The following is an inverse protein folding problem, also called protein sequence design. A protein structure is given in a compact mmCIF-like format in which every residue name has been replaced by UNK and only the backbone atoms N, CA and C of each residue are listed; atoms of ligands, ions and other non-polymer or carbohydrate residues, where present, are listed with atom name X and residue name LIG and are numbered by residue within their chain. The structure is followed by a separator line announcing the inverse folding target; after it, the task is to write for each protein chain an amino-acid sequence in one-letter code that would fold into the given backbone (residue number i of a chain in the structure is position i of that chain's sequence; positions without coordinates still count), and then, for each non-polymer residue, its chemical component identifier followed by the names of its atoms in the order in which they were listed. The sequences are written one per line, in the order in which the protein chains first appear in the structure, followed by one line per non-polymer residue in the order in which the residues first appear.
data_IF_891825720441
#
_entry.id   IF_891825720441
#
_cell.length_a   1.000
_cell.length_b   1.000
_cell.length_c   1.000
_cell.angle_alpha   90.00
_cell.angle_beta   90.00
_cell.angle_gamma   90.00
#
_symmetry.space_group_name_H-M   'P 1'
#
loop_
_entity.id
_entity.type
_entity.pdbx_description
1 polymer ?
#
# COMPACT_ATOMS: atom_id res chain seq x y z
N UNK A 1 -18.84 -0.05 2.52
CA UNK A 1 -17.41 1.13 2.28
C UNK A 1 -16.62 1.56 3.24
N UNK A 2 -15.19 1.55 2.90
CA UNK A 2 -14.47 1.76 3.65
C UNK A 2 -13.51 2.54 3.29
N UNK A 3 -12.72 3.77 4.31
CA UNK A 3 -11.42 4.62 3.75
C UNK A 3 -10.30 3.86 3.78
N UNK A 4 -9.77 3.25 2.84
CA UNK A 4 -8.51 2.56 2.72
C UNK A 4 -6.82 3.29 2.35
N UNK A 5 -5.85 3.40 3.21
CA UNK A 5 -4.72 3.98 2.54
C UNK A 5 -3.53 2.92 2.08
N UNK A 6 -3.47 3.30 0.86
CA UNK A 6 -2.58 2.19 -0.23
C UNK A 6 -1.22 3.07 0.16
N UNK A 7 -0.19 2.28 0.95
CA UNK A 7 1.44 3.06 1.51
C UNK A 7 2.22 2.84 0.57
N UNK A 8 1.90 3.19 -1.05
CA UNK A 8 3.18 2.19 -2.34
C UNK A 8 2.77 2.61 -3.33
N UNK A 9 3.23 3.55 -4.16
CA UNK A 9 3.29 3.62 -5.47
C UNK A 9 3.63 2.27 -6.53
N UNK A 10 4.16 1.46 -6.27
CA UNK A 10 4.73 0.16 -7.12
C UNK A 10 3.35 -0.83 -7.77
N UNK A 11 3.83 -1.39 -8.75
CA UNK A 11 3.01 -2.04 -9.46
C UNK A 11 2.02 -2.52 -8.64
N UNK A 12 1.95 -3.32 -7.20
CA UNK A 12 1.10 -3.85 -7.02
C UNK A 12 0.44 -3.28 -5.90
N UNK A 13 0.96 -2.33 -5.36
CA UNK A 13 0.06 -1.34 -4.38
C UNK A 13 -1.08 -0.35 -5.57
N UNK A 14 -0.70 -0.08 -6.54
CA UNK A 14 -1.42 0.42 -7.67
C UNK A 14 -2.62 -0.60 -8.27
N UNK A 15 -2.24 -1.28 -7.90
CA UNK A 15 -3.15 -2.79 -8.79
C UNK A 15 -4.38 -2.99 -7.58
N UNK A 16 -3.76 -2.98 -6.59
CA UNK A 16 -4.57 -2.82 -5.32
C UNK A 16 -5.86 -1.97 -5.06
N UNK A 17 -5.09 -0.51 -5.06
CA UNK A 17 -5.62 0.23 -4.69
C UNK A 17 -7.28 0.18 -5.97
N UNK A 18 -6.52 0.03 -6.86
CA UNK A 18 -7.52 -0.36 -8.44
C UNK A 18 -8.86 -1.14 -7.90
N UNK A 19 -8.63 -2.27 -7.40
CA UNK A 19 -9.23 -3.54 -6.86
C UNK A 19 -10.04 -2.82 -5.51
N UNK A 20 -9.46 -2.30 -4.81
CA UNK A 20 -10.22 -1.74 -3.60
C UNK A 20 -11.27 -0.33 -4.15
N UNK A 21 -10.54 -0.03 -4.92
CA UNK A 21 -11.86 1.02 -5.48
C UNK A 21 -13.16 0.55 -6.46
N UNK A 22 -12.90 -0.41 -6.95
CA UNK A 22 -13.57 -1.18 -8.02
C UNK A 22 -14.76 -1.57 -7.37
N UNK A 23 -14.43 -2.39 -5.84
CA UNK A 23 -14.79 -2.78 -5.02
C UNK A 23 -16.03 -1.76 -3.99
N UNK A 24 -15.75 -0.71 -4.55
CA UNK A 24 -16.86 0.71 -3.24
C UNK A 24 -15.96 0.94 -2.81
N UNK A 25 -14.50 0.43 -2.22
CA UNK A 25 -14.21 1.70 -1.44
C UNK A 25 -13.57 2.93 -1.90
N UNK A 26 -13.59 3.83 -0.36
CA UNK A 26 -12.65 5.28 -0.43
C UNK A 26 -11.18 4.94 -0.65
N UNK A 27 -10.36 5.28 -1.79
CA UNK A 27 -9.06 4.59 -2.03
C UNK A 27 -8.15 5.70 -1.87
N UNK A 28 -6.95 6.24 -1.03
CA UNK A 28 -6.01 6.95 -1.27
C UNK A 28 -4.63 5.94 -1.16
N UNK A 29 -3.76 6.71 -2.29
CA UNK A 29 -2.49 6.21 -2.55
C UNK A 29 -1.68 7.20 -2.46
N UNK A 30 -0.73 6.18 -1.61
CA UNK A 30 0.36 7.47 -1.61
C UNK A 30 1.70 7.41 -1.82
N UNK A 31 2.28 8.29 -2.44
CA UNK A 31 3.94 7.99 -2.72
C UNK A 31 4.98 8.73 -1.60
N UNK A 32 6.01 7.90 -0.96
CA UNK A 32 6.65 8.37 -0.59
C UNK A 32 7.52 9.83 -1.58
N UNK A 33 7.45 9.72 -2.31
CA UNK A 33 7.92 10.60 -3.48
C UNK A 33 6.70 11.55 -4.22
N UNK A 34 6.83 12.98 -3.78
CA UNK A 34 5.91 14.06 -3.89
C UNK A 34 5.72 13.94 -5.36
N UNK A 35 6.51 14.11 -6.38
CA UNK A 35 7.33 14.23 -7.61
C UNK A 35 6.37 13.01 -8.73
N UNK A 36 6.56 11.86 -7.66
CA UNK A 36 5.64 11.03 -8.69
C UNK A 36 4.61 10.92 -7.82
N UNK A 37 4.03 11.23 -7.68
CA UNK A 37 2.42 11.35 -6.73
C UNK A 37 1.84 12.83 -7.98
N UNK A 38 2.94 13.88 -8.22
CA UNK A 38 2.25 14.61 -8.95
C UNK A 38 2.25 14.34 -10.49
N UNK A 39 3.42 13.62 -10.80
CA UNK A 39 3.03 12.87 -12.49
C UNK A 39 2.39 12.09 -12.52
N UNK A 40 1.68 11.13 -11.47
CA UNK A 40 0.58 10.34 -11.58
C UNK A 40 -1.40 10.99 -11.40
N UNK A 41 -0.60 11.65 -10.67
CA UNK A 41 -2.08 12.80 -10.91
C UNK A 41 -2.53 13.56 -12.08
N UNK A 42 -1.53 13.39 -12.91
CA UNK A 42 -1.34 14.71 -13.91
C UNK A 42 -2.19 12.88 -15.84
N UNK A 43 -0.85 11.92 -15.19
CA UNK A 43 -0.88 10.72 -16.28
C UNK A 43 -2.33 9.76 -15.86
N UNK A 44 -2.69 9.72 -14.90
CA UNK A 44 -3.40 8.48 -14.54
C UNK A 44 -2.59 6.91 -15.08
N UNK A 45 -1.46 6.95 -14.93
CA UNK A 45 -0.80 5.82 -15.20
C UNK A 45 0.58 6.01 -15.22
N UNK A 46 1.11 4.51 -14.43
CA UNK A 46 2.57 4.46 -14.78
C UNK A 46 3.06 3.07 -15.84
N UNK A 47 3.17 3.75 -16.69
CA UNK A 47 4.09 3.05 -18.03
C UNK A 47 4.87 2.29 -17.98
N UNK A 48 5.90 2.58 -16.71
CA UNK A 48 6.99 1.56 -16.65
C UNK A 48 6.93 0.76 -15.52
N UNK A 49 5.92 0.55 -14.46
CA UNK A 49 5.55 -0.23 -13.07
C UNK A 49 4.28 -0.90 -14.12
N UNK A 50 3.10 -0.55 -14.17
CA UNK A 50 1.67 -1.14 -14.55
C UNK A 50 1.67 -0.80 -15.87
N UNK A 51 1.82 -0.60 -17.28
CA UNK A 51 1.69 -0.31 -18.36
C UNK A 51 0.47 -0.75 -18.72
N UNK A 52 -0.40 0.56 -19.60
CA UNK A 52 -1.60 0.36 -20.16
C UNK A 52 -3.03 0.46 -19.22
N UNK A 53 -2.57 0.26 -17.91
CA UNK A 53 -3.89 0.22 -17.12
C UNK A 53 -3.98 1.59 -16.16
N UNK A 54 -5.21 2.57 -16.31
CA UNK A 54 -5.41 3.68 -16.02
C UNK A 54 -6.22 3.42 -14.01
N UNK A 55 -5.83 4.63 -13.68
CA UNK A 55 -5.63 4.62 -12.08
C UNK A 55 -7.21 5.37 -12.42
N UNK A 56 -8.32 5.12 -11.60
CA UNK A 56 -9.53 5.91 -11.80
C UNK A 56 -9.37 6.65 -11.41
N UNK A 57 -10.77 8.02 -11.68
CA UNK A 57 -10.25 9.82 -10.95
C UNK A 57 -10.69 9.26 -9.71
N UNK A 58 -11.24 8.27 -9.27
CA UNK A 58 -12.18 8.45 -7.93
C UNK A 58 -10.68 7.92 -6.92
N UNK A 59 -9.63 7.56 -7.34
CA UNK A 59 -8.50 7.51 -6.16
C UNK A 59 -7.89 8.47 -6.15
N UNK A 60 -7.38 8.92 -5.25
CA UNK A 60 -6.94 10.13 -4.68
C UNK A 60 -5.20 9.89 -4.67
N UNK A 61 -4.47 10.58 -5.26
CA UNK A 61 -3.06 10.50 -5.27
C UNK A 61 -2.56 11.05 -4.74
N UNK A 62 -1.71 11.23 -3.34
CA UNK A 62 -0.76 12.13 -2.44
C UNK A 62 0.79 12.14 -2.31
N UNK A 63 1.38 12.94 -2.24
CA UNK A 63 3.03 12.34 -1.63
C UNK A 63 2.68 12.96 -0.46
N UNK A 64 1.96 13.67 0.55
CA UNK A 64 1.82 14.14 2.00
C UNK A 64 1.32 12.75 2.85
N UNK A 65 2.09 12.23 3.48
CA UNK A 65 1.53 11.06 4.67
C UNK A 65 0.69 11.74 5.43
N UNK A 66 0.10 12.76 6.09
CA UNK A 66 -1.06 13.14 6.95
C UNK A 66 -2.26 13.64 6.28
N UNK A 67 -2.31 13.72 4.83
CA UNK A 67 -3.50 13.45 4.30
C UNK A 67 -3.91 12.29 4.38
N UNK A 68 -2.85 11.00 3.72
CA UNK A 68 -2.72 9.60 3.23
C UNK A 68 -3.46 9.07 4.51
N UNK A 69 -3.09 9.49 5.88
CA UNK A 69 -3.34 8.57 6.89
C UNK A 69 -4.49 9.49 7.62
N UNK A 70 -5.08 10.03 7.43
CA UNK A 70 -6.46 10.87 7.51
C UNK A 70 -7.34 10.05 7.79
N UNK A 71 -7.21 9.64 9.35
CA UNK A 71 -8.62 8.33 9.56
C UNK A 71 -8.99 7.75 8.80
N UNK A 72 -7.87 6.54 8.16
CA UNK A 72 -7.93 5.70 7.54
C UNK A 72 -8.70 4.54 8.17
N UNK A 73 -9.22 3.71 7.84
CA UNK A 73 -10.32 2.20 8.45
C UNK A 73 -8.83 1.33 8.76
N UNK A 74 -8.28 1.00 7.44
CA UNK A 74 -7.27 0.42 6.90
C UNK A 74 -5.92 0.98 6.22
N UNK A 75 -5.19 0.41 6.31
CA UNK A 75 -3.78 0.96 5.78
C UNK A 75 -3.09 0.10 5.22
N UNK A 76 -2.96 0.18 3.69
CA UNK A 76 -2.27 -1.27 3.65
C UNK A 76 -0.68 -0.83 2.90
N UNK A 77 0.19 -1.60 3.71
CA UNK A 77 1.68 -1.63 3.25
C UNK A 77 2.14 -2.50 1.87
N UNK A 78 2.52 -1.29 0.65
CA UNK A 78 3.18 -2.13 0.10
C UNK A 78 4.29 -1.08 -0.47
N UNK A 79 4.97 -1.07 0.25
CA UNK A 79 6.28 -0.22 -0.33
C UNK A 79 7.46 -1.73 -0.38
N UNK A 80 8.91 -1.59 -1.04
CA UNK A 80 9.30 -2.32 -1.12
C UNK A 80 10.43 -2.40 0.19
N UNK A 81 10.24 -4.33 0.78
CA UNK A 81 10.84 -4.60 1.63
C UNK A 81 12.13 -3.96 2.14
N UNK A 82 12.97 -3.69 1.15
CA UNK A 82 14.01 -2.75 1.57
C UNK A 82 13.94 -1.34 2.40
N UNK A 83 12.94 -0.94 2.01
CA UNK A 83 12.55 0.35 2.35
C UNK A 83 11.69 0.53 3.57
N UNK A 84 11.03 -0.91 3.87
CA UNK A 84 9.75 -0.99 4.87
C UNK A 84 9.98 -0.41 6.43
N UNK A 85 11.64 -0.50 7.15
CA UNK A 85 12.08 0.03 7.97
C UNK A 85 11.81 1.13 8.29
N UNK A 86 12.16 2.07 7.33
CA UNK A 86 12.29 3.39 7.08
C UNK A 86 11.06 4.38 6.87
N UNK A 87 10.12 3.66 6.35
CA UNK A 87 8.54 3.97 6.32
C UNK A 87 7.86 3.89 7.55
N UNK A 88 7.97 2.52 7.76
CA UNK A 88 7.59 2.31 8.81
C UNK A 88 7.87 3.35 10.08
N UNK A 89 8.73 3.47 10.40
CA UNK A 89 9.56 4.62 11.42
C UNK A 89 8.95 5.96 11.53
N UNK A 90 9.06 6.05 9.93
CA UNK A 90 8.40 7.93 9.38
C UNK A 90 6.91 8.03 9.60
N UNK A 91 6.23 6.89 9.53
CA UNK A 91 4.79 6.83 9.12
C UNK A 91 3.97 6.79 10.74
N UNK A 92 5.04 5.60 11.85
CA UNK A 92 4.59 5.89 13.01
C UNK A 92 3.82 6.55 14.17
N UNK A 93 4.44 8.21 14.24
CA UNK A 93 3.77 9.21 14.36
C UNK A 93 2.34 9.30 14.31
N UNK A 94 1.65 9.00 12.78
CA UNK A 94 0.60 9.17 12.37
C UNK A 94 -0.06 8.35 12.68
N UNK A 95 0.42 7.10 12.96
CA UNK A 95 -0.98 6.11 13.15
C UNK A 95 -1.22 5.58 14.45
N UNK A 96 -2.59 5.87 14.48
CA UNK A 96 -3.45 5.50 15.52
C UNK A 96 -2.87 4.26 16.75
N UNK A 97 -3.46 4.19 17.25
CA UNK A 97 -3.44 2.83 18.89
C UNK A 97 -5.03 2.10 17.90
N UNK A 98 -4.37 0.73 18.40
CA UNK A 98 -5.74 -0.16 17.29
C UNK A 98 -5.54 -0.16 15.56
N UNK A 99 -4.60 0.58 14.87
CA UNK A 99 -5.05 0.61 13.68
C UNK A 99 -4.49 -0.19 13.01
N UNK A 100 -5.61 -0.89 12.01
CA UNK A 100 -5.31 -2.28 11.34
C UNK A 100 -4.29 -2.14 10.31
N UNK A 101 -3.05 -2.63 10.10
CA UNK A 101 -2.10 -2.56 8.46
C UNK A 101 -1.83 -3.96 8.28
N UNK A 102 -2.24 -3.89 6.97
CA UNK A 102 -2.26 -4.97 6.28
C UNK A 102 -0.99 -4.75 5.39
N UNK A 103 -0.08 -5.50 5.83
CA UNK A 103 1.39 -5.53 4.97
C UNK A 103 0.87 -6.82 3.58
N UNK A 104 1.21 -5.92 2.59
CA UNK A 104 1.40 -6.70 1.31
C UNK A 104 2.88 -6.88 0.65
N UNK A 105 3.77 -6.51 1.09
CA UNK A 105 5.16 -6.74 0.43
C UNK A 105 5.84 -7.66 0.84
N UNK A 106 6.53 -8.87 0.24
CA UNK A 106 6.59 -10.07 -0.24
C UNK A 106 8.32 -9.43 0.42
N UNK A 107 9.34 -10.30 1.09
CA UNK A 107 10.62 -10.47 1.54
C UNK A 107 10.99 -10.45 2.82
N UNK A 108 12.19 -10.13 3.24
CA UNK A 108 12.75 -10.12 4.27
C UNK A 108 13.53 -8.69 4.42
N UNK A 109 13.81 -8.31 5.24
CA UNK A 109 14.93 -7.37 5.24
C UNK A 109 16.33 -7.67 5.16
N UNK A 110 17.38 -7.20 4.70
CA UNK A 110 18.32 -7.69 4.22
C UNK A 110 19.51 -8.01 5.00
N UNK A 111 19.62 -7.26 6.13
CA UNK A 111 20.07 -7.59 7.73
C UNK A 111 20.07 -8.15 8.25
N UNK A 112 19.22 -8.16 8.64
CA UNK A 112 18.46 -9.07 10.00
C UNK A 112 17.94 -9.97 9.55
N UNK A 113 17.69 -10.33 8.45
CA UNK A 113 16.52 -11.38 8.09
C UNK A 113 14.82 -11.25 8.46
N UNK A 114 14.66 -10.59 9.34
CA UNK A 114 13.13 -10.16 9.63
C UNK A 114 12.11 -9.82 8.54
N UNK A 115 11.53 -11.01 9.12
CA UNK A 115 9.96 -10.39 7.95
C UNK A 115 9.31 -8.85 8.49
N UNK A 116 9.11 -8.65 7.02
CA UNK A 116 8.37 -7.92 6.92
C UNK A 116 7.30 -7.37 7.85
N UNK A 117 6.35 -7.82 7.93
CA UNK A 117 5.75 -7.82 9.14
C UNK A 117 6.27 -7.63 10.54
N UNK A 118 6.96 -8.36 10.67
CA UNK A 118 7.87 -8.11 12.20
C UNK A 118 8.83 -6.32 12.58
N UNK A 119 9.31 -6.27 11.06
CA UNK A 119 9.22 -4.93 10.94
C UNK A 119 8.78 -4.04 11.43
N UNK A 120 6.96 -3.96 10.74
CA UNK A 120 6.17 -2.88 10.99
C UNK A 120 5.68 -2.65 12.54
N UNK A 121 5.79 -4.27 13.33
CA UNK A 121 5.65 -4.08 14.62
C UNK A 121 6.53 -3.56 15.42
N UNK A 122 7.59 -3.96 15.16
CA UNK A 122 8.83 -2.92 15.94
C UNK A 122 8.89 -1.89 15.95
N UNK A 123 8.41 -0.83 14.62
CA UNK A 123 8.55 0.92 14.50
C UNK A 123 7.27 0.89 14.85
N UNK A 124 5.93 0.34 14.75
CA UNK A 124 4.30 0.74 14.79
C UNK A 124 3.97 -0.38 15.80
N UNK A 125 4.43 -0.17 17.15
CA UNK A 125 4.04 -1.72 18.22
C UNK A 125 2.74 -0.87 18.50
N UNK A 126 1.91 0.10 18.20
CA UNK A 126 0.30 0.62 18.74
C UNK A 126 -0.60 0.05 17.77
N UNK A 127 0.02 -0.56 15.78
CA UNK A 127 -0.81 -0.85 15.55
C UNK A 127 -1.16 -2.36 15.24
N UNK A 128 -2.28 -3.11 14.82
CA UNK A 128 -2.41 -4.41 15.18
C UNK A 128 -2.15 -4.68 13.05
N UNK A 129 -0.56 -5.17 13.65
CA UNK A 129 -0.82 -5.79 11.69
C UNK A 129 -0.96 -7.31 11.19
N UNK A 130 -1.55 -7.23 9.86
CA UNK A 130 -1.66 -8.63 9.95
C UNK A 130 -0.70 -8.81 8.15
N UNK A 131 -0.88 -9.89 7.08
CA UNK A 131 -0.34 -9.92 6.02
C UNK A 131 -1.16 -10.31 5.10
N UNK A 132 -1.26 -9.87 3.80
CA UNK A 132 -1.70 -10.70 2.68
C UNK A 132 -0.75 -10.93 1.62
N UNK A 133 -0.83 -12.21 1.49
CA UNK A 133 0.31 -12.87 0.61
C UNK A 133 -0.55 -13.68 -0.23
N UNK A 134 0.12 -14.39 -1.42
CA UNK A 134 -0.33 -15.75 -2.03
C UNK A 134 0.20 -15.21 -3.47
N UNK A 135 -0.03 -16.11 -4.56
CA UNK A 135 0.28 -16.67 -6.16
C UNK A 135 -0.22 -14.88 -6.73
N UNK A 136 0.17 -13.89 -6.26
CA UNK A 136 -0.67 -12.70 -7.09
C UNK A 136 0.35 -12.07 -7.44
N UNK A 137 0.18 -11.89 -9.03
CA UNK A 137 0.48 -10.68 -9.36
C UNK A 137 0.12 -9.50 -10.15
N UNK A 138 0.60 -8.04 -9.83
CA UNK A 138 0.05 -7.02 -10.26
C UNK A 138 -1.11 -6.78 -11.29
N UNK A 139 0.03 -7.45 -12.89
CA UNK A 139 -1.01 -7.38 -14.19
C UNK A 139 -2.18 -8.03 -14.27
N UNK A 140 -1.73 -8.90 -13.61
CA UNK A 140 -3.20 -9.99 -13.30
C UNK A 140 -4.31 -9.30 -12.70
N UNK A 141 -4.05 -9.13 -11.96
CA UNK A 141 -4.97 -8.39 -10.37
C UNK A 141 -5.66 -7.02 -11.14
N UNK A 142 -4.84 -6.29 -11.45
CA UNK A 142 -5.46 -4.70 -12.01
C UNK A 142 -5.99 -5.06 -13.68
N UNK A 143 -6.42 -6.57 -14.33
CA UNK A 143 -7.12 -6.78 -15.35
C UNK A 143 -8.27 -7.40 -14.66
N UNK A 144 -8.40 -7.75 -13.40
CA UNK A 144 -9.69 -8.08 -13.06
C UNK A 144 -9.46 -9.51 -13.05
N UNK A 145 -8.18 -10.26 -12.95
CA UNK A 145 -8.41 -12.19 -13.09
C UNK A 145 -8.33 -12.54 -11.97
N UNK A 146 -8.82 -13.48 -11.85
CA UNK A 146 -8.91 -14.33 -10.42
C UNK A 146 -7.83 -14.14 -10.03
N UNK A 147 -7.91 -13.93 -8.57
CA UNK A 147 -6.17 -14.69 -7.76
C UNK A 147 -6.30 -15.05 -6.49
N UNK A 148 -5.97 -15.54 -6.24
CA UNK A 148 -5.92 -16.17 -4.56
C UNK A 148 -4.96 -15.95 -3.48
N UNK A 149 -5.43 -14.97 -2.64
CA UNK A 149 -4.83 -14.88 -1.39
C UNK A 149 -4.73 -15.38 -0.29
N UNK A 150 -4.01 -15.50 0.84
CA UNK A 150 -4.11 -15.90 1.87
C UNK A 150 -3.69 -14.74 3.06
N UNK A 151 -4.45 -14.65 3.57
CA UNK A 151 -4.87 -13.30 5.09
C UNK A 151 -4.46 -14.15 5.99
N UNK A 152 -3.24 -13.85 7.32
CA UNK A 152 -2.74 -14.04 8.15
C UNK A 152 -3.02 -12.85 9.71
N UNK A 153 -3.16 -12.79 10.47
CA UNK A 153 -2.93 -12.12 11.51
C UNK A 153 -2.70 -12.52 13.02
#
# INVERSE_FOLDING_TARGET
MAKISVMGTGSWGTALAILLHNNGHQVMLWSAHPEKAASLNQTREDPKKLPGIKIPDGIVITGDEKTALDSPDIVVFASPSAYMRAISKRLSPLIRRGQIIVNVAKGVEENTLMPVCDIIKEEIPQADVCVLSGPSHAEEVSRGLPTTCVVSA
#
